data_IF_347384165635
#
_entry.id   IF_347384165635
#
_cell.length_a   1.000
_cell.length_b   1.000
_cell.length_c   1.000
_cell.angle_alpha   90.00
_cell.angle_beta   90.00
_cell.angle_gamma   90.00
#
_symmetry.space_group_name_H-M   'P 1'
#
loop_
_entity.id
_entity.type
_entity.pdbx_description
1 polymer ?
#
# COMPACT_ATOMS: atom_id res chain seq x y z
N UNK A 1 1.43 -23.40 22.68
CA UNK A 1 0.19 -23.35 21.64
C UNK A 1 -0.47 -24.87 21.53
N UNK A 2 -1.37 -24.43 21.40
CA UNK A 2 -2.85 -25.69 21.14
C UNK A 2 -2.40 -26.56 19.92
N UNK A 3 -2.13 -28.12 20.68
CA UNK A 3 -1.99 -29.36 19.54
C UNK A 3 -2.73 -29.23 18.47
N UNK A 4 -4.51 -28.54 18.82
CA UNK A 4 -5.49 -29.18 16.93
C UNK A 4 -4.61 -27.46 16.46
N UNK A 5 -4.42 -26.40 17.10
CA UNK A 5 -4.02 -25.44 15.87
C UNK A 5 -2.84 -26.01 15.20
N UNK A 6 -1.93 -26.46 16.10
CA UNK A 6 -0.38 -26.90 15.27
C UNK A 6 -0.48 -27.53 14.59
N UNK A 7 -1.44 -29.25 14.71
CA UNK A 7 -1.70 -29.48 13.42
C UNK A 7 -2.84 -28.86 11.82
N UNK A 8 -3.45 -28.33 12.30
CA UNK A 8 -4.00 -27.40 10.96
C UNK A 8 -3.10 -26.77 10.17
N UNK A 9 -2.01 -25.83 11.30
CA UNK A 9 -1.18 -25.34 10.77
C UNK A 9 -0.30 -26.31 9.81
N UNK A 10 0.02 -27.12 10.03
CA UNK A 10 1.05 -28.52 9.13
C UNK A 10 -0.33 -28.79 7.78
N UNK A 11 -1.65 -29.07 8.09
CA UNK A 11 -1.90 -29.69 7.36
C UNK A 11 -2.45 -28.41 6.83
N UNK A 12 -2.72 -27.30 6.81
CA UNK A 12 -2.43 -25.76 5.33
C UNK A 12 -1.44 -26.06 4.76
N UNK A 13 -0.28 -25.99 5.41
CA UNK A 13 1.08 -26.22 4.45
C UNK A 13 0.76 -27.01 3.95
N UNK A 14 1.09 -27.96 4.16
CA UNK A 14 0.69 -29.47 3.41
C UNK A 14 -0.12 -29.39 1.77
N UNK A 15 -1.38 -28.81 2.36
CA UNK A 15 -2.25 -28.52 0.98
C UNK A 15 -1.99 -27.33 -0.16
N UNK A 16 -1.15 -26.30 0.58
CA UNK A 16 -0.48 -25.25 -0.30
C UNK A 16 0.67 -25.75 -0.98
N UNK A 17 1.48 -26.81 -0.41
CA UNK A 17 2.68 -27.29 -1.43
C UNK A 17 1.67 -28.16 -2.73
N UNK A 18 0.64 -29.08 -2.09
CA UNK A 18 -0.09 -29.78 -3.46
C UNK A 18 -0.54 -29.39 -3.92
N UNK A 19 -0.92 -28.23 -3.66
CA UNK A 19 -1.57 -27.34 -5.11
C UNK A 19 -0.77 -26.07 -5.64
N UNK A 20 0.91 -26.46 -5.41
CA UNK A 20 1.98 -25.72 -5.68
C UNK A 20 1.56 -24.01 -5.72
N UNK A 21 1.07 -23.69 -4.45
CA UNK A 21 0.46 -22.24 -3.96
C UNK A 21 1.84 -22.12 -2.98
N UNK A 22 2.76 -22.96 -2.49
CA UNK A 22 3.55 -22.56 -1.45
C UNK A 22 4.91 -22.82 -2.27
N UNK A 23 5.11 -20.58 -1.77
CA UNK A 23 6.15 -20.05 -2.44
C UNK A 23 7.26 -19.90 -1.75
N UNK A 24 8.10 -20.07 -1.35
CA UNK A 24 9.47 -19.44 -1.15
C UNK A 24 9.93 -18.47 -1.51
N UNK A 25 10.14 -17.20 -0.92
CA UNK A 25 10.78 -15.92 -1.42
C UNK A 25 12.32 -16.33 -1.61
N UNK A 26 13.00 -15.58 -2.81
CA UNK A 26 14.34 -15.59 -3.07
C UNK A 26 14.93 -14.67 -2.00
N UNK A 27 15.92 -15.66 -1.27
CA UNK A 27 16.70 -14.55 -0.67
C UNK A 27 17.91 -13.78 -1.70
N UNK A 28 17.57 -12.24 -1.40
CA UNK A 28 19.07 -11.71 -2.16
C UNK A 28 19.95 -11.36 -1.57
N UNK A 29 20.94 -11.77 -2.09
CA UNK A 29 22.24 -11.63 -1.45
C UNK A 29 23.44 -10.38 -1.66
N UNK A 30 22.67 -9.71 -2.05
CA UNK A 30 23.41 -8.31 -2.75
C UNK A 30 22.23 -6.62 -2.43
N UNK A 31 22.63 -5.84 -2.48
CA UNK A 31 21.89 -4.57 -2.22
C UNK A 31 20.83 -4.75 -3.55
N UNK A 32 19.60 -3.86 -3.21
CA UNK A 32 19.20 -3.66 -4.90
C UNK A 32 19.24 -3.24 -5.55
N UNK A 33 19.26 -3.68 -7.17
CA UNK A 33 19.77 -2.90 -8.74
C UNK A 33 19.02 -3.55 -9.77
N UNK A 34 20.01 -3.56 -10.78
CA UNK A 34 19.74 -4.34 -11.88
C UNK A 34 20.03 -5.86 -12.22
N UNK A 35 20.92 -6.00 -11.63
CA UNK A 35 21.46 -7.26 -11.13
C UNK A 35 21.46 -7.67 -9.55
N UNK A 36 21.49 -8.70 -8.94
CA UNK A 36 21.62 -8.89 -7.84
C UNK A 36 22.09 -10.55 -8.05
N UNK A 37 22.34 -10.74 -6.64
CA UNK A 37 22.55 -12.34 -6.22
C UNK A 37 21.72 -12.77 -5.53
N UNK A 38 21.42 -14.65 -6.32
CA UNK A 38 20.09 -15.13 -5.35
C UNK A 38 20.74 -16.43 -5.52
N UNK A 39 21.40 -17.40 -4.70
CA UNK A 39 21.41 -18.66 -4.56
C UNK A 39 23.08 -18.91 -4.97
N UNK A 40 23.79 -17.89 -4.79
CA UNK A 40 25.52 -17.78 -5.25
C UNK A 40 25.37 -17.06 -6.96
N UNK A 41 24.20 -17.18 -7.55
CA UNK A 41 24.11 -16.73 -8.94
C UNK A 41 23.75 -15.69 -8.78
N UNK A 42 24.41 -14.69 -10.13
CA UNK A 42 24.38 -13.41 -10.95
C UNK A 42 22.85 -13.37 -11.47
N UNK A 43 21.76 -12.75 -11.24
CA UNK A 43 20.72 -12.75 -12.27
C UNK A 43 20.22 -11.83 -12.44
N UNK A 44 19.50 -11.09 -13.48
CA UNK A 44 19.21 -9.73 -13.73
C UNK A 44 17.50 -10.15 -12.71
N UNK A 45 17.84 -8.59 -12.24
CA UNK A 45 16.38 -8.63 -11.60
C UNK A 45 15.63 -7.49 -12.43
N UNK A 46 14.67 -8.36 -12.66
CA UNK A 46 12.90 -7.73 -13.33
C UNK A 46 11.93 -7.38 -12.44
N UNK A 47 11.99 -8.07 -10.95
CA UNK A 47 10.95 -8.18 -10.19
C UNK A 47 10.82 -6.98 -9.06
N UNK A 48 11.43 -6.21 -9.45
CA UNK A 48 11.94 -4.60 -8.52
C UNK A 48 10.93 -3.71 -8.94
N UNK A 49 10.52 -3.24 -7.63
CA UNK A 49 9.54 -1.71 -7.81
C UNK A 49 10.71 -0.65 -7.71
N UNK A 50 11.77 -0.54 -8.07
CA UNK A 50 12.75 0.42 -8.52
C UNK A 50 13.41 0.67 -9.40
N UNK A 51 12.31 0.92 -9.80
CA UNK A 51 12.07 1.77 -11.02
C UNK A 51 12.83 3.13 -11.51
N UNK A 52 13.46 3.98 -10.18
CA UNK A 52 14.28 4.86 -10.40
C UNK A 52 15.95 4.54 -10.01
N UNK A 53 15.95 2.61 -9.99
CA UNK A 53 18.05 2.86 -9.50
C UNK A 53 17.82 3.54 -7.72
N UNK A 54 16.97 4.17 -7.46
CA UNK A 54 17.53 4.56 -5.97
C UNK A 54 17.44 3.83 -4.95
N UNK A 55 17.21 3.23 -4.77
CA UNK A 55 16.91 2.07 -3.72
C UNK A 55 18.30 1.92 -3.02
N UNK A 56 19.67 1.95 -3.72
CA UNK A 56 20.82 2.07 -3.60
C UNK A 56 21.88 3.32 -4.12
N UNK A 57 21.62 4.83 -4.07
CA UNK A 57 21.86 5.92 -4.61
C UNK A 57 22.62 6.00 -3.17
N UNK A 58 23.77 6.04 -3.93
CA UNK A 58 24.74 6.66 -2.52
C UNK A 58 24.51 8.23 -1.42
N UNK A 59 23.99 9.02 -2.59
CA UNK A 59 23.69 9.88 -2.02
C UNK A 59 22.21 9.92 -1.35
N UNK A 60 20.77 9.06 -1.16
CA UNK A 60 20.05 8.19 -0.23
C UNK A 60 20.79 7.69 0.93
N UNK A 61 22.24 6.76 0.73
CA UNK A 61 22.62 6.48 2.00
C UNK A 61 23.08 7.57 3.15
N UNK A 62 23.87 8.57 2.16
CA UNK A 62 24.22 9.40 2.98
C UNK A 62 23.25 10.09 3.94
N UNK A 63 22.17 10.50 3.29
CA UNK A 63 21.36 11.44 3.57
C UNK A 63 20.59 10.89 5.10
N UNK A 64 20.62 9.01 4.44
CA UNK A 64 19.47 8.51 5.60
C UNK A 64 20.71 8.03 7.15
N UNK A 65 22.09 8.01 6.62
CA UNK A 65 23.09 8.03 7.47
C UNK A 65 23.23 9.33 8.70
N UNK A 66 23.38 10.73 7.97
CA UNK A 66 23.20 11.59 7.91
C UNK A 66 22.02 11.61 9.37
N UNK A 67 20.71 11.44 8.61
CA UNK A 67 19.36 11.72 9.54
C UNK A 67 19.40 10.66 10.68
N UNK A 68 19.78 9.63 10.75
CA UNK A 68 20.33 8.58 11.90
C UNK A 68 20.87 9.38 13.25
N UNK A 69 22.19 9.83 12.90
CA UNK A 69 23.27 10.26 13.27
C UNK A 69 22.12 11.78 14.41
N UNK A 70 21.86 11.86 13.47
CA UNK A 70 20.79 13.48 14.27
C UNK A 70 19.88 12.93 14.41
N UNK A 71 19.18 12.63 14.22
CA UNK A 71 17.29 12.06 14.78
C UNK A 71 17.12 11.05 15.67
N UNK A 72 18.31 9.80 15.28
CA UNK A 72 18.41 8.37 15.87
C UNK A 72 17.26 7.50 14.76
N UNK A 73 17.42 6.64 15.60
CA UNK A 73 16.71 5.55 14.25
C UNK A 73 15.18 4.83 14.47
N UNK A 74 14.65 6.21 14.60
CA UNK A 74 12.93 6.21 14.62
C UNK A 74 12.71 7.14 15.72
N UNK A 75 11.27 7.46 16.07
CA UNK A 75 9.80 8.89 16.07
C UNK A 75 10.09 8.41 17.39
N UNK A 76 10.42 7.14 17.97
CA UNK A 76 9.83 7.01 19.53
C UNK A 76 8.66 7.00 19.68
N UNK A 77 7.63 7.83 18.90
CA UNK A 77 6.35 7.75 19.34
C UNK A 77 5.25 7.86 18.65
N UNK A 78 4.14 8.08 18.90
CA UNK A 78 3.63 8.08 17.36
C UNK A 78 3.29 9.31 17.60
N UNK A 79 2.76 9.58 15.75
CA UNK A 79 3.18 11.39 15.59
C UNK A 79 2.10 12.62 16.56
N UNK A 80 1.08 11.79 17.06
CA UNK A 80 -0.22 12.89 17.35
C UNK A 80 0.27 13.09 18.95
N UNK A 81 1.30 12.19 19.61
CA UNK A 81 2.24 12.13 21.05
C UNK A 81 3.38 12.43 21.77
N UNK A 82 3.81 13.39 19.87
CA UNK A 82 5.26 13.38 20.11
C UNK A 82 6.54 12.95 18.99
N UNK A 83 5.78 12.02 17.97
CA UNK A 83 6.85 11.17 17.23
C UNK A 83 6.72 11.94 15.64
N UNK A 84 5.68 13.61 15.91
CA UNK A 84 6.09 14.37 14.84
C UNK A 84 7.28 15.59 15.10
N UNK A 85 8.59 14.77 14.12
CA UNK A 85 9.62 15.86 14.18
C UNK A 85 9.75 17.17 13.00
N UNK A 86 10.92 17.71 12.97
CA UNK A 86 10.61 18.43 11.67
C UNK A 86 11.17 17.88 10.13
N UNK A 87 11.60 17.15 10.61
CA UNK A 87 11.79 16.04 9.27
C UNK A 87 11.03 15.75 8.39
N UNK A 88 9.77 15.25 9.81
CA UNK A 88 8.04 15.13 8.73
C UNK A 88 7.67 16.03 8.21
N UNK A 89 7.60 17.80 8.96
CA UNK A 89 7.15 18.79 8.34
C UNK A 89 7.82 19.25 7.17
N UNK A 90 9.55 18.69 7.09
CA UNK A 90 10.06 19.36 5.90
C UNK A 90 9.90 18.38 4.58
N UNK A 91 8.99 17.29 4.83
CA UNK A 91 9.10 15.96 3.65
C UNK A 91 7.45 16.33 3.02
N UNK A 92 6.91 16.91 4.41
CA UNK A 92 5.57 17.19 3.62
C UNK A 92 5.44 18.35 2.67
N UNK A 93 5.70 19.73 3.32
CA UNK A 93 6.01 20.60 2.69
C UNK A 93 6.36 20.56 1.25
N UNK A 94 7.81 19.43 1.36
CA UNK A 94 8.65 19.79 0.46
C UNK A 94 7.60 18.45 -1.05
N UNK A 95 6.98 17.56 -0.53
CA UNK A 95 5.85 16.93 -1.63
C UNK A 95 4.66 17.48 -1.63
N UNK A 96 4.08 18.19 -0.68
CA UNK A 96 3.18 19.50 -1.27
C UNK A 96 3.34 19.84 -2.52
N UNK A 97 4.65 21.17 -1.89
CA UNK A 97 5.07 21.86 -3.81
C UNK A 97 5.42 20.99 -4.83
N UNK A 98 5.94 19.79 -4.49
CA UNK A 98 6.11 18.77 -6.14
C UNK A 98 4.55 17.90 -6.22
N UNK A 99 4.11 17.91 -5.68
CA UNK A 99 2.86 17.55 -6.16
C UNK A 99 1.75 19.11 -6.41
N UNK A 100 1.87 19.84 -6.63
CA UNK A 100 1.19 21.50 -6.21
C UNK A 100 0.15 20.94 -5.78
N UNK A 101 0.25 20.81 -4.14
CA UNK A 101 -0.84 20.18 -3.37
C UNK A 101 -1.29 21.40 -2.70
N UNK A 102 -1.87 21.86 -1.43
CA UNK A 102 -2.65 22.80 -0.65
C UNK A 102 -1.47 22.00 0.86
N UNK A 103 -1.77 20.99 0.80
CA UNK A 103 -1.10 19.94 2.16
C UNK A 103 -0.71 18.14 1.42
N UNK A 104 -0.01 17.71 2.50
CA UNK A 104 0.78 16.38 2.40
C UNK A 104 0.36 16.07 3.85
N UNK A 105 -0.11 14.34 3.76
CA UNK A 105 0.46 13.42 4.45
C UNK A 105 1.31 12.64 4.43
N UNK A 106 2.14 12.41 5.34
CA UNK A 106 3.16 11.15 4.86
C UNK A 106 2.82 10.12 5.89
N UNK A 107 2.65 8.75 4.89
CA UNK A 107 2.64 7.33 5.76
C UNK A 107 3.62 6.57 5.92
N UNK A 108 3.70 5.12 6.84
CA UNK A 108 4.73 4.59 6.33
C UNK A 108 5.04 4.19 5.26
N UNK A 109 3.32 3.23 4.62
CA UNK A 109 3.38 2.38 3.82
C UNK A 109 2.18 3.14 2.85
N UNK A 110 2.52 2.56 1.54
CA UNK A 110 0.84 2.37 0.91
C UNK A 110 0.05 1.78 1.38
N UNK A 111 0.17 0.71 1.78
CA UNK A 111 -0.95 0.28 2.53
C UNK A 111 -1.98 0.95 3.78
N UNK A 112 -0.68 0.99 4.60
CA UNK A 112 -1.31 2.56 5.62
C UNK A 112 -1.82 3.53 4.92
N UNK A 113 -1.42 4.12 3.99
CA UNK A 113 -1.88 5.61 3.52
C UNK A 113 -3.44 4.80 3.04
N UNK A 114 -4.00 3.63 2.64
CA UNK A 114 -4.99 3.82 1.69
C UNK A 114 -5.88 3.00 2.82
N UNK A 115 -5.45 2.02 3.71
CA UNK A 115 -6.72 1.83 5.14
C UNK A 115 -6.60 2.47 6.10
N UNK A 116 -5.59 3.84 6.45
CA UNK A 116 -5.42 5.15 7.31
C UNK A 116 -6.89 5.92 6.36
N UNK A 117 -6.82 5.88 5.20
CA UNK A 117 -7.08 7.75 4.78
C UNK A 117 -8.67 7.10 4.39
N UNK A 118 -8.94 5.94 3.34
CA UNK A 118 -10.20 5.79 3.01
C UNK A 118 -11.01 5.79 4.23
N UNK A 119 -11.32 5.11 5.21
CA UNK A 119 -12.12 4.84 6.46
C UNK A 119 -12.39 6.23 7.20
N UNK A 120 -11.33 7.01 6.79
CA UNK A 120 -11.31 8.50 7.60
C UNK A 120 -12.17 9.61 6.91
N UNK A 121 -11.98 9.15 5.47
CA UNK A 121 -12.58 10.42 4.78
C UNK A 121 -14.13 10.60 4.34
N UNK A 122 -14.42 8.83 4.82
CA UNK A 122 -16.25 8.35 4.02
C UNK A 122 -16.54 7.83 5.54
N UNK A 123 -17.61 8.39 4.99
CA UNK A 123 -18.87 8.11 6.76
C UNK A 123 -20.07 7.56 5.84
N UNK A 124 -21.19 7.19 6.91
CA UNK A 124 -22.35 6.49 6.38
C UNK A 124 -23.05 7.36 5.44
N UNK A 125 -23.63 6.98 4.40
CA UNK A 125 -24.50 7.75 3.38
C UNK A 125 -23.39 7.64 2.19
N UNK A 126 -22.32 7.62 2.67
CA UNK A 126 -21.16 7.97 1.40
C UNK A 126 -21.11 6.54 0.34
N UNK A 127 -21.09 6.48 -0.50
CA UNK A 127 -20.72 5.56 -1.87
C UNK A 127 -19.80 5.44 -2.14
N UNK A 128 -18.75 4.36 -2.15
CA UNK A 128 -17.50 4.12 -2.89
C UNK A 128 -17.46 3.35 -3.88
N UNK A 129 -17.15 3.37 -4.82
CA UNK A 129 -17.39 2.66 -6.04
C UNK A 129 -15.77 2.05 -6.42
N UNK A 130 -15.57 1.05 -7.07
CA UNK A 130 -14.40 0.28 -7.02
C UNK A 130 -13.80 -0.59 -8.25
N UNK A 131 -12.84 -0.73 -8.66
CA UNK A 131 -12.48 -1.25 -9.70
C UNK A 131 -12.14 -2.98 -8.65
N UNK A 132 -12.67 -3.57 -9.46
CA UNK A 132 -12.79 -5.08 -9.05
C UNK A 132 -11.06 -5.82 -8.99
N UNK A 133 -10.53 -5.11 -9.74
CA UNK A 133 -8.64 -5.36 -9.44
C UNK A 133 -8.19 -4.05 -8.78
N UNK A 134 -8.69 -3.62 -8.06
CA UNK A 134 -7.82 -2.46 -7.38
C UNK A 134 -6.63 -3.28 -6.04
N UNK A 135 -6.30 -2.65 -5.86
CA UNK A 135 -4.85 -3.29 -4.78
C UNK A 135 -5.46 -3.60 -3.48
N UNK A 136 -5.41 -4.72 -3.04
CA UNK A 136 -5.81 -5.44 -1.22
C UNK A 136 -5.84 -4.08 -0.32
N UNK A 137 -5.01 -3.30 -0.37
CA UNK A 137 -5.35 -2.38 0.71
C UNK A 137 -6.40 -1.09 0.66
N UNK A 138 -6.90 -1.31 -0.86
CA UNK A 138 -7.89 -0.26 -1.28
C UNK A 138 -9.17 -0.78 -0.84
N UNK A 139 -8.77 -1.85 -1.37
CA UNK A 139 -10.19 -3.24 -0.63
C UNK A 139 -10.40 -3.30 1.05
N UNK A 140 -9.44 -3.19 1.60
CA UNK A 140 -9.33 -3.59 2.37
C UNK A 140 -9.59 -2.26 3.65
N UNK A 141 -9.15 -1.06 3.05
CA UNK A 141 -9.43 0.66 3.50
C UNK A 141 -10.89 0.70 3.21
N UNK A 142 -11.41 0.32 1.95
CA UNK A 142 -13.30 0.61 1.90
C UNK A 142 -14.12 -0.76 2.67
N UNK A 143 -13.45 -1.49 3.08
CA UNK A 143 -13.79 -2.89 4.14
C UNK A 143 -14.34 -1.97 5.39
N UNK A 144 -13.09 -1.24 5.69
CA UNK A 144 -12.97 -0.59 6.87
C UNK A 144 -13.72 0.75 7.06
N UNK A 145 -14.33 1.66 5.96
CA UNK A 145 -15.28 2.28 6.20
C UNK A 145 -16.50 1.91 6.49
N UNK A 146 -17.24 3.44 6.86
CA UNK A 146 -18.53 3.29 7.33
C UNK A 146 -19.28 3.76 6.16
N UNK A 147 -18.81 3.68 4.76
CA UNK A 147 -19.75 4.23 4.12
C UNK A 147 -20.41 3.02 3.24
N UNK A 148 -21.44 2.89 2.37
CA UNK A 148 -22.23 2.46 1.90
C UNK A 148 -20.95 1.62 0.80
N UNK A 149 -20.45 0.20 1.23
CA UNK A 149 -19.73 -0.57 0.62
C UNK A 149 -19.96 -1.81 0.90
N UNK A 150 -20.85 -2.61 -0.27
CA UNK A 150 -20.75 -4.15 -0.22
C UNK A 150 -20.54 -4.86 -1.23
N UNK A 151 -19.44 -5.69 -1.55
CA UNK A 151 -19.15 -6.22 -2.69
C UNK A 151 -20.40 -7.07 -3.47
N UNK A 152 -21.23 -7.53 -2.54
CA UNK A 152 -22.64 -8.02 -2.64
C UNK A 152 -24.01 -6.69 -3.19
N UNK A 153 -23.29 -5.59 -3.24
CA UNK A 153 -24.64 -4.64 -3.13
C UNK A 153 -24.40 -3.99 -5.01
N UNK A 154 -23.04 -4.61 -5.55
CA UNK A 154 -22.81 -4.08 -7.30
C UNK A 154 -22.23 -2.38 -7.28
N UNK A 155 -21.41 -2.35 -6.15
CA UNK A 155 -20.80 -0.91 -6.21
C UNK A 155 -19.02 -1.36 -6.21
N UNK A 156 -18.79 -2.37 -7.08
CA UNK A 156 -17.94 -3.18 -7.63
C UNK A 156 -17.91 -3.37 -9.37
N UNK A 157 -17.09 -2.62 -9.70
CA UNK A 157 -17.11 -2.46 -11.66
C UNK A 157 -15.99 -3.13 -12.21
N UNK A 158 -16.52 -3.74 -13.34
CA UNK A 158 -15.38 -5.03 -14.12
C UNK A 158 -14.34 -3.92 -14.48
N UNK A 159 -13.20 -4.99 -14.49
CA UNK A 159 -11.82 -3.95 -14.49
C UNK A 159 -11.97 -3.33 -16.31
N UNK A 160 -11.48 -1.85 -16.28
CA UNK A 160 -11.65 -1.20 -17.55
C UNK A 160 -12.98 -0.89 -18.02
N UNK A 161 -14.13 -1.90 -17.54
CA UNK A 161 -15.63 -1.35 -18.25
C UNK A 161 -16.12 -0.43 -17.40
N UNK A 162 -16.14 1.04 -18.91
CA UNK A 162 -16.28 2.34 -18.40
C UNK A 162 -17.85 2.00 -18.14
N UNK A 163 -18.68 1.00 -19.19
CA UNK A 163 -20.37 1.08 -18.79
C UNK A 163 -20.90 0.31 -17.78
N UNK A 164 -19.90 -0.57 -17.30
CA UNK A 164 -20.42 -0.92 -16.04
C UNK A 164 -20.30 -0.04 -14.74
N UNK A 165 -19.20 0.58 -15.13
CA UNK A 165 -18.96 1.91 -14.16
C UNK A 165 -19.90 3.20 -13.88
N UNK A 166 -20.64 3.21 -15.21
CA UNK A 166 -21.56 4.61 -15.62
C UNK A 166 -22.87 3.83 -15.06
N UNK A 167 -23.54 2.55 -15.65
CA UNK A 167 -24.43 2.04 -14.74
C UNK A 167 -24.62 2.07 -13.33
N UNK A 168 -23.44 1.96 -12.88
CA UNK A 168 -23.21 1.94 -11.59
C UNK A 168 -23.30 3.20 -10.51
N UNK A 169 -22.71 4.10 -11.32
CA UNK A 169 -23.06 5.82 -10.99
C UNK A 169 -24.40 6.44 -11.23
N UNK A 170 -25.16 5.79 -12.37
CA UNK A 170 -26.56 6.25 -13.04
C UNK A 170 -27.48 5.71 -11.90
N UNK A 171 -26.96 4.21 -11.22
CA UNK A 171 -27.69 3.51 -9.96
C UNK A 171 -27.71 4.00 -8.58
N UNK A 172 -26.91 5.08 -8.75
CA UNK A 172 -26.18 5.98 -7.33
C UNK A 172 -26.60 7.11 -7.37
N UNK A 173 -27.47 7.65 -8.29
CA UNK A 173 -28.32 8.80 -8.87
C UNK A 173 -27.53 10.07 -8.87
N UNK A 174 -26.14 9.61 -9.22
CA UNK A 174 -25.24 10.33 -9.62
C UNK A 174 -25.31 10.51 -11.07
N UNK A 175 -25.49 11.82 -11.70
CA UNK A 175 -25.45 12.41 -13.10
C UNK A 175 -24.22 12.37 -13.71
N UNK A 176 -24.05 11.84 -14.77
CA UNK A 176 -22.61 11.74 -15.57
C UNK A 176 -22.25 13.44 -16.08
N UNK A 177 -22.98 14.55 -15.81
CA UNK A 177 -22.97 15.82 -16.61
C UNK A 177 -22.44 16.49 -15.06
N UNK A 178 -22.16 16.04 -13.87
CA UNK A 178 -21.27 16.91 -12.97
C UNK A 178 -20.16 16.97 -13.15
N UNK A 179 -19.61 17.87 -14.23
CA UNK A 179 -18.24 18.41 -13.69
C UNK A 179 -17.96 18.70 -12.16
N UNK A 180 -16.97 18.05 -12.10
CA UNK A 180 -15.96 17.67 -10.78
C UNK A 180 -14.45 18.55 -11.11
#
# INVERSE_FOLDING_TARGET
MNAGFQQWLYESIEQLKAQNLYKQPPILETPQGGRVRIGGREVINLASNNYLGLANDPRLKQAAIEAVQQWGAGAGAVRWLGGTNTLYETLEQKLAAFKKTEAVLVFQSGFNANSGTIPSCFVEGDVIISDELNHASIIDGVRLSSAKYKQSEGYVYEHKNMNHLEDILKRCGMSTNTKT
#
